data_IF_222570338576
#
_entry.id   IF_222570338576
#
_cell.length_a   1.000
_cell.length_b   1.000
_cell.length_c   1.000
_cell.angle_alpha   90.00
_cell.angle_beta   90.00
_cell.angle_gamma   90.00
#
_symmetry.space_group_name_H-M   'P 1'
#
loop_
_entity.id
_entity.type
_entity.pdbx_description
1 polymer ?
#
# COMPACT_ATOMS: atom_id res chain seq x y z
N UNK A 1 -44.93 -31.91 44.37
CA UNK A 1 -43.34 -32.37 44.04
C UNK A 1 -42.75 -32.53 42.81
N UNK A 2 -42.16 -31.69 42.26
CA UNK A 2 -41.62 -31.86 40.47
C UNK A 2 -42.03 -30.43 40.03
N UNK A 3 -40.93 -29.69 40.05
CA UNK A 3 -40.62 -28.24 39.00
C UNK A 3 -40.41 -29.36 37.78
N UNK A 4 -41.11 -28.45 36.57
CA UNK A 4 -40.42 -28.73 35.08
C UNK A 4 -39.85 -27.13 34.53
N UNK A 5 -38.86 -26.99 34.65
CA UNK A 5 -38.18 -25.73 34.44
C UNK A 5 -37.62 -26.34 32.75
N UNK A 6 -38.75 -25.81 32.04
CA UNK A 6 -38.65 -25.91 30.40
C UNK A 6 -36.78 -24.71 29.95
N UNK A 7 -35.69 -25.32 30.10
CA UNK A 7 -35.09 -24.66 29.17
C UNK A 7 -34.94 -23.94 27.82
N UNK A 8 -34.99 -23.34 27.38
CA UNK A 8 -35.02 -22.93 26.05
C UNK A 8 -33.12 -21.96 25.93
N UNK A 9 -32.85 -23.36 24.78
CA UNK A 9 -31.52 -22.85 24.55
C UNK A 9 -31.52 -22.24 23.35
N UNK A 10 -31.13 -21.04 23.12
CA UNK A 10 -31.26 -20.38 22.10
C UNK A 10 -30.21 -20.33 21.56
N UNK A 11 -29.83 -21.03 20.20
CA UNK A 11 -29.23 -21.03 19.58
C UNK A 11 -28.67 -19.34 19.32
N UNK A 12 -27.74 -18.78 19.57
CA UNK A 12 -27.04 -17.96 18.89
C UNK A 12 -26.39 -18.12 17.67
N UNK A 13 -26.76 -17.29 16.25
CA UNK A 13 -26.78 -17.20 15.26
C UNK A 13 -25.53 -16.60 14.88
N UNK A 14 -23.96 -17.86 14.84
CA UNK A 14 -22.70 -17.17 14.16
C UNK A 14 -22.96 -16.89 12.87
N UNK A 15 -22.57 -15.46 12.52
CA UNK A 15 -23.02 -14.96 11.36
C UNK A 15 -21.83 -15.55 10.25
N UNK A 16 -21.89 -15.92 9.42
CA UNK A 16 -20.82 -16.35 8.51
C UNK A 16 -19.90 -15.64 8.43
N UNK A 17 -17.76 -16.00 8.71
CA UNK A 17 -16.93 -15.01 8.69
C UNK A 17 -17.17 -14.24 7.12
N UNK A 18 -16.47 -13.16 7.51
CA UNK A 18 -17.07 -12.31 6.24
C UNK A 18 -15.45 -11.98 5.77
N UNK A 19 -15.65 -13.10 4.71
CA UNK A 19 -14.38 -13.20 3.45
C UNK A 19 -13.97 -11.71 3.07
N UNK A 20 -12.91 -11.67 3.96
CA UNK A 20 -11.92 -10.56 3.42
C UNK A 20 -11.75 -11.16 2.10
N UNK A 21 -11.87 -9.28 1.12
CA UNK A 21 -11.70 -9.70 -0.43
C UNK A 21 -10.50 -10.80 -1.10
N UNK A 22 -10.67 -11.83 -1.53
CA UNK A 22 -9.15 -12.33 -2.27
C UNK A 22 -8.54 -10.86 -3.04
N UNK A 23 -6.97 -11.37 -2.59
CA UNK A 23 -6.45 -10.44 -3.32
C UNK A 23 -6.63 -10.94 -4.65
N UNK A 24 -6.91 -9.84 -5.62
CA UNK A 24 -6.61 -10.57 -6.91
C UNK A 24 -5.46 -11.44 -7.28
N UNK A 25 -5.92 -12.53 -7.72
CA UNK A 25 -4.86 -14.12 -6.99
C UNK A 25 -3.59 -13.78 -7.63
N UNK A 26 -2.82 -12.94 -7.94
CA UNK A 26 -1.59 -13.53 -8.59
C UNK A 26 -0.78 -11.93 -7.53
N UNK A 27 0.08 -12.11 -6.65
CA UNK A 27 1.07 -11.18 -6.02
C UNK A 27 2.47 -10.71 -7.47
N UNK A 28 2.51 -9.56 -6.76
CA UNK A 28 3.49 -9.29 -7.70
C UNK A 28 4.53 -9.51 -7.92
N UNK A 29 5.77 -9.70 -8.73
CA UNK A 29 7.09 -9.62 -8.39
C UNK A 29 7.61 -7.97 -8.50
N UNK A 30 8.92 -7.76 -7.41
CA UNK A 30 9.59 -6.66 -7.83
C UNK A 30 10.23 -6.54 -9.23
N UNK A 31 10.92 -5.49 -9.26
CA UNK A 31 11.58 -5.26 -10.64
C UNK A 31 12.54 -6.09 -10.89
N UNK A 32 12.13 -6.58 -12.59
CA UNK A 32 12.11 -5.80 -13.28
C UNK A 32 10.64 -5.84 -14.04
N UNK A 33 9.64 -6.79 -12.98
CA UNK A 33 8.35 -6.82 -13.67
C UNK A 33 7.82 -5.27 -13.42
N UNK A 34 7.06 -5.24 -14.53
CA UNK A 34 6.75 -3.98 -14.90
C UNK A 34 5.02 -3.90 -14.66
N UNK A 35 4.18 -3.11 -14.01
CA UNK A 35 2.98 -2.95 -13.50
C UNK A 35 1.90 -1.93 -13.91
N UNK A 36 0.89 -1.90 -13.99
CA UNK A 36 -0.27 -0.67 -13.59
C UNK A 36 -1.49 -1.09 -12.20
N UNK A 37 -1.47 0.03 -11.73
CA UNK A 37 -1.79 -0.02 -10.05
C UNK A 37 -2.58 1.06 -10.17
N UNK A 38 -3.81 1.26 -10.32
CA UNK A 38 -4.73 2.18 -10.26
C UNK A 38 -5.02 2.94 -8.31
N UNK A 39 -5.00 4.54 -8.54
CA UNK A 39 -5.73 4.67 -7.08
C UNK A 39 -5.75 6.08 -7.05
N UNK A 40 -5.90 6.32 -5.79
CA UNK A 40 -5.95 7.83 -5.24
C UNK A 40 -4.70 8.53 -5.01
N UNK A 41 -3.78 9.55 -5.85
CA UNK A 41 -2.62 9.61 -5.47
C UNK A 41 -2.36 10.90 -4.48
N UNK A 42 -2.13 11.20 -3.90
CA UNK A 42 -2.02 11.86 -2.75
C UNK A 42 -0.56 12.63 -2.39
N UNK A 43 -0.90 13.27 -1.39
CA UNK A 43 0.98 13.91 -0.99
C UNK A 43 0.77 14.02 0.67
N UNK A 44 1.69 13.94 1.03
CA UNK A 44 2.03 13.79 2.64
C UNK A 44 3.05 14.20 3.38
N UNK A 45 2.88 15.22 4.12
CA UNK A 45 4.17 15.65 5.15
C UNK A 45 4.38 14.85 6.19
N UNK A 46 5.48 13.82 5.95
CA UNK A 46 5.61 12.63 6.83
C UNK A 46 7.25 13.51 7.94
N UNK A 47 7.37 12.57 8.78
CA UNK A 47 8.55 13.09 9.86
C UNK A 47 10.03 12.56 8.66
N UNK A 48 10.77 13.58 8.28
CA UNK A 48 12.42 13.10 7.71
C UNK A 48 13.12 12.69 8.68
N UNK A 49 14.77 12.78 8.66
CA UNK A 49 15.63 12.54 9.24
C UNK A 49 15.54 14.00 10.07
N UNK A 50 15.93 13.95 11.70
CA UNK A 50 17.39 12.34 11.63
C UNK A 50 16.94 11.31 12.42
N UNK A 51 15.69 11.40 12.79
CA UNK A 51 15.19 10.02 13.84
C UNK A 51 14.04 9.62 12.91
N UNK A 52 13.29 10.22 11.74
CA UNK A 52 11.90 9.68 11.10
C UNK A 52 10.67 9.55 12.08
N UNK A 53 10.79 9.72 13.54
CA UNK A 53 9.40 9.78 14.11
C UNK A 53 8.66 10.93 14.13
N UNK A 54 9.09 12.23 14.50
CA UNK A 54 7.91 13.42 14.66
C UNK A 54 8.48 14.62 14.59
N UNK A 55 8.26 15.15 13.37
CA UNK A 55 7.85 17.13 13.29
C UNK A 55 8.11 17.54 14.29
N UNK A 56 7.54 17.81 15.23
CA UNK A 56 7.17 18.39 16.63
C UNK A 56 8.49 18.22 17.04
N UNK A 57 9.28 17.00 17.20
CA UNK A 57 10.23 16.94 18.30
C UNK A 57 11.69 16.88 17.31
N UNK A 58 11.48 18.03 16.13
CA UNK A 58 12.84 18.09 15.20
C UNK A 58 13.37 17.61 14.07
N UNK A 59 12.42 16.21 13.66
CA UNK A 59 12.38 15.79 12.58
C UNK A 59 12.09 16.84 11.15
N UNK A 60 13.10 16.88 9.94
CA UNK A 60 12.96 17.77 9.14
C UNK A 60 11.55 16.93 8.67
N UNK A 61 10.58 17.59 8.18
CA UNK A 61 9.53 17.55 6.84
C UNK A 61 10.07 17.12 5.98
N UNK A 62 9.35 15.75 5.40
CA UNK A 62 9.52 15.38 4.00
C UNK A 62 8.44 15.30 3.60
N UNK A 63 7.87 15.33 2.17
CA UNK A 63 7.14 15.10 1.88
C UNK A 63 7.05 13.82 1.12
N UNK A 64 6.23 13.11 1.14
CA UNK A 64 5.86 11.87 0.05
C UNK A 64 4.72 11.57 -0.87
N UNK A 65 4.65 11.44 -1.88
CA UNK A 65 3.85 11.24 -2.88
C UNK A 65 3.22 9.74 -2.48
N UNK A 66 2.21 9.67 -2.04
CA UNK A 66 1.71 8.14 -1.77
C UNK A 66 0.08 7.89 -3.00
N UNK A 67 0.19 6.47 -3.46
CA UNK A 67 -0.95 5.89 -4.18
C UNK A 67 -1.72 5.49 -2.99
N UNK A 68 -3.14 5.73 -2.62
CA UNK A 68 -3.69 4.74 -2.14
C UNK A 68 -4.22 3.81 -3.30
N UNK A 69 -4.31 2.70 -3.19
CA UNK A 69 -4.53 2.08 -4.17
C UNK A 69 -6.05 1.18 -4.13
N UNK A 70 -6.67 1.34 -5.20
CA UNK A 70 -8.14 0.73 -5.45
C UNK A 70 -8.45 -0.70 -5.12
N UNK A 71 -7.61 -1.33 -5.19
CA UNK A 71 -7.20 -2.97 -4.91
C UNK A 71 -6.38 -3.33 -3.63
N UNK A 72 -6.20 -3.43 -2.86
CA UNK A 72 -4.80 -4.05 -2.07
C UNK A 72 -3.97 -4.97 -2.47
N UNK A 73 -2.51 -4.55 -2.40
CA UNK A 73 -2.00 -5.66 -3.43
C UNK A 73 -1.27 -6.67 -2.23
N UNK A 74 0.04 -7.55 -2.73
CA UNK A 74 0.80 -8.47 -2.23
C UNK A 74 1.80 -8.57 -3.04
N UNK A 75 3.45 -8.88 -2.73
CA UNK A 75 4.45 -8.99 -3.11
C UNK A 75 5.20 -10.28 -2.84
N UNK A 76 6.51 -10.63 -4.18
CA UNK A 76 6.54 -12.17 -3.63
C UNK A 76 8.33 -11.28 -3.53
N UNK A 77 9.08 -11.84 -2.57
CA UNK A 77 10.16 -11.68 -2.08
C UNK A 77 11.11 -12.93 -3.63
N UNK A 78 12.12 -11.79 -4.50
CA UNK A 78 13.05 -12.57 -4.59
C UNK A 78 14.25 -12.62 -4.17
N UNK A 79 14.78 -14.38 -3.86
CA UNK A 79 15.73 -14.17 -2.83
C UNK A 79 16.78 -14.90 -4.28
N UNK A 80 17.23 -14.58 -5.74
CA UNK A 80 17.93 -15.18 -6.05
C UNK A 80 19.01 -14.13 -6.69
N UNK A 81 17.95 -13.19 -7.08
CA UNK A 81 18.89 -12.31 -7.57
C UNK A 81 18.96 -10.72 -7.22
N UNK A 82 17.80 -10.45 -6.52
CA UNK A 82 17.21 -9.15 -5.92
C UNK A 82 17.72 -8.78 -4.50
N UNK A 83 18.45 -8.20 -3.87
CA UNK A 83 18.63 -7.44 -2.58
C UNK A 83 17.48 -7.86 -1.73
N UNK A 84 15.84 -7.76 -2.49
CA UNK A 84 14.70 -7.86 -1.70
C UNK A 84 14.15 -8.78 -1.41
N UNK A 85 13.89 -9.29 -0.11
CA UNK A 85 13.82 -10.73 0.51
C UNK A 85 12.82 -10.81 1.03
N UNK A 86 11.66 -9.73 1.03
CA UNK A 86 10.63 -9.39 1.85
C UNK A 86 9.11 -9.46 1.25
N UNK A 87 8.58 -10.37 1.32
CA UNK A 87 7.42 -10.68 0.47
C UNK A 87 6.22 -9.87 1.60
N UNK A 88 5.31 -8.49 1.20
CA UNK A 88 4.23 -8.18 1.74
C UNK A 88 3.22 -8.58 1.30
N UNK A 89 1.78 -8.01 2.27
CA UNK A 89 0.34 -8.76 1.72
C UNK A 89 -0.32 -7.78 2.52
N UNK A 90 -1.33 -7.69 1.89
CA UNK A 90 -2.48 -6.40 2.26
C UNK A 90 -1.93 -4.88 1.84
N UNK A 91 -0.92 -4.38 0.74
CA UNK A 91 -0.79 -3.51 0.89
C UNK A 91 -1.84 -2.76 0.47
N UNK A 92 -2.35 -1.63 0.96
CA UNK A 92 -3.30 -0.62 0.16
C UNK A 92 -2.78 0.92 0.23
N UNK A 93 -1.85 1.01 0.53
CA UNK A 93 -0.98 2.22 0.54
C UNK A 93 0.56 1.90 -0.18
N UNK A 94 0.84 2.52 -1.47
CA UNK A 94 2.51 2.46 -1.64
C UNK A 94 3.13 4.25 -1.74
N UNK A 95 4.48 3.92 -1.81
CA UNK A 95 4.81 5.16 -2.23
C UNK A 95 5.43 5.26 -3.61
N UNK A 96 4.48 6.29 -4.81
CA UNK A 96 5.41 7.07 -5.52
C UNK A 96 6.76 7.40 -5.62
N UNK A 97 7.45 6.92 -5.85
CA UNK A 97 9.03 7.39 -5.95
C UNK A 97 9.01 8.65 -7.03
N UNK A 98 9.80 9.85 -6.80
CA UNK A 98 9.72 10.65 -7.13
C UNK A 98 10.56 10.49 -8.28
N UNK A 99 10.82 10.95 -9.28
CA UNK A 99 11.57 10.72 -10.51
C UNK A 99 11.83 12.13 -11.61
N UNK A 100 12.80 12.38 -12.20
CA UNK A 100 13.16 13.49 -13.05
C UNK A 100 11.81 13.44 -14.24
N UNK A 101 11.28 12.56 -14.61
CA UNK A 101 10.15 12.39 -15.63
C UNK A 101 9.30 12.41 -15.51
N UNK A 102 8.78 12.17 -13.82
CA UNK A 102 7.48 12.27 -13.64
C UNK A 102 6.78 12.83 -12.54
N UNK A 103 7.61 14.02 -12.11
CA UNK A 103 7.63 14.78 -10.62
C UNK A 103 6.05 15.95 -11.17
N UNK A 104 6.41 16.56 -12.36
CA UNK A 104 5.59 17.15 -12.77
C UNK A 104 4.00 16.60 -13.34
N UNK A 105 3.85 15.30 -13.36
CA UNK A 105 2.63 14.50 -13.66
C UNK A 105 2.04 14.24 -12.10
N UNK A 106 2.89 13.90 -11.00
CA UNK A 106 2.62 13.79 -9.63
C UNK A 106 2.14 14.70 -9.23
N UNK A 107 2.79 15.92 -9.15
CA UNK A 107 2.03 17.50 -8.91
C UNK A 107 0.97 17.98 -9.92
N UNK A 108 0.97 17.85 -10.68
CA UNK A 108 -0.72 17.90 -11.92
C UNK A 108 -2.03 17.38 -11.38
N UNK A 109 -2.04 15.95 -10.76
CA UNK A 109 -2.51 14.65 -10.55
C UNK A 109 -2.63 14.05 -9.06
N UNK A 110 -2.22 15.34 -8.06
CA UNK A 110 -2.35 15.16 -6.90
C UNK A 110 -3.57 15.23 -6.17
N UNK A 111 -4.56 14.50 -5.39
CA UNK A 111 -5.77 14.61 -5.57
C UNK A 111 -6.64 14.17 -6.26
N UNK A 112 -5.84 13.28 -7.49
CA UNK A 112 -6.96 12.95 -8.11
C UNK A 112 -6.77 11.24 -8.19
N UNK A 113 -7.74 10.09 -9.26
CA UNK A 113 -7.51 9.23 -9.07
C UNK A 113 -6.79 8.84 -10.43
N UNK A 114 -5.86 7.72 -10.59
CA UNK A 114 -4.28 8.17 -11.44
C UNK A 114 -4.15 6.45 -11.89
N UNK A 115 -3.78 6.02 -12.62
CA UNK A 115 -2.95 5.17 -13.16
C UNK A 115 -1.67 5.09 -13.12
N UNK A 116 -0.60 4.59 -12.62
CA UNK A 116 0.84 4.72 -12.48
C UNK A 116 1.28 3.38 -12.74
N UNK A 117 2.15 3.87 -14.02
CA UNK A 117 2.49 2.83 -14.69
C UNK A 117 3.85 2.35 -14.48
N UNK A 118 4.77 1.39 -14.01
CA UNK A 118 5.89 1.17 -13.03
C UNK A 118 6.55 0.18 -12.55
N UNK A 119 7.96 -0.49 -11.96
CA UNK A 119 8.17 -1.37 -11.59
C UNK A 119 8.16 -1.08 -9.93
N UNK A 120 7.92 -2.17 -9.57
CA UNK A 120 7.61 -2.52 -7.51
C UNK A 120 9.27 -2.58 -7.29
N UNK A 121 9.37 -2.18 -6.06
CA UNK A 121 10.86 -2.57 -5.35
C UNK A 121 10.56 -2.51 -3.42
N UNK A 122 10.76 -3.40 -3.15
CA UNK A 122 11.28 -2.57 -1.41
C UNK A 122 11.70 -1.54 -1.26
N UNK A 123 10.98 -1.02 -0.26
CA UNK A 123 11.66 0.09 0.63
C UNK A 123 13.15 0.44 0.90
N UNK A 124 14.20 0.95 -0.08
CA UNK A 124 14.96 1.24 0.54
C UNK A 124 15.10 2.16 1.68
N UNK A 125 16.89 2.09 2.31
CA UNK A 125 17.14 2.65 3.80
C UNK A 125 17.00 4.79 3.13
N UNK A 126 15.81 4.95 3.91
CA UNK A 126 16.03 6.79 4.28
C UNK A 126 14.56 7.32 4.02
N UNK A 127 14.25 7.85 2.27
CA UNK A 127 12.96 8.28 1.77
C UNK A 127 12.13 7.44 1.47
N UNK A 128 12.34 6.25 1.77
CA UNK A 128 10.84 4.84 1.39
C UNK A 128 10.24 5.16 2.78
N UNK A 129 8.76 5.18 2.81
CA UNK A 129 7.67 5.66 3.51
C UNK A 129 6.61 4.45 3.74
N UNK A 130 6.73 3.36 2.89
CA UNK A 130 5.75 2.17 3.03
C UNK A 130 6.78 0.94 2.63
N UNK A 131 6.69 -0.41 2.93
CA UNK A 131 7.50 -1.21 2.76
C UNK A 131 7.50 -1.49 0.90
N UNK A 132 6.91 -1.63 0.41
CA UNK A 132 6.32 -1.31 -0.66
C UNK A 132 6.41 -0.49 -1.76
N UNK A 133 6.86 0.33 -2.87
CA UNK A 133 7.31 1.11 -3.42
C UNK A 133 6.89 1.22 -4.84
N UNK A 134 6.49 2.03 -5.82
CA UNK A 134 6.88 1.78 -7.50
C UNK A 134 7.95 3.23 -8.00
N UNK A 135 8.48 2.36 -8.55
CA UNK A 135 9.44 3.38 -9.47
C UNK A 135 8.26 3.91 -10.48
N UNK A 136 8.17 4.92 -11.03
CA UNK A 136 6.97 5.46 -12.08
C UNK A 136 8.00 5.62 -13.14
N UNK A 137 6.80 5.11 -13.71
CA UNK A 137 7.39 5.23 -15.22
C UNK A 137 6.56 6.19 -16.28
N UNK A 138 5.52 6.16 -16.00
CA UNK A 138 3.76 6.68 -16.34
C UNK A 138 3.07 7.36 -15.19
N UNK A 139 2.78 8.36 -15.28
CA UNK A 139 1.39 8.80 -14.54
C UNK A 139 0.56 9.62 -15.37
N UNK A 140 -0.77 8.56 -15.49
CA UNK A 140 -2.14 9.30 -16.11
C UNK A 140 -3.20 9.69 -14.96
N UNK A 141 -4.23 10.51 -15.56
CA UNK A 141 -5.23 10.51 -14.89
C UNK A 141 -6.27 9.28 -15.49
N UNK A 142 -6.76 8.51 -14.13
CA UNK A 142 -7.62 7.17 -14.43
C UNK A 142 -9.18 8.73 -14.94
N UNK A 143 -9.50 8.15 -16.61
CA UNK A 143 -10.93 8.39 -17.04
C UNK A 143 -12.16 7.79 -16.51
#
# INVERSE_FOLDING_TARGET
MFLLASFVIHIAAVGPPSARPDFADSCYHYRPASVSLTGRLIQRTLPGPPNYQSIARGDRPQVADLLILDHPICTIGDYKDSPNTDAFQGQDTIQVRRTETTWRDVRRLTGRRVVVTGTLAEWALGPDRTPVVIDPAEIRAMR
#
